data_IF_681601580017
#
_entry.id   IF_681601580017
#
_cell.length_a   1.000
_cell.length_b   1.000
_cell.length_c   1.000
_cell.angle_alpha   90.00
_cell.angle_beta   90.00
_cell.angle_gamma   90.00
#
_symmetry.space_group_name_H-M   'P 1'
#
loop_
_entity.id
_entity.type
_entity.pdbx_description
1 polymer ?
#
# COMPACT_ATOMS: atom_id res chain seq x y z
N UNK A 1 9.74 -19.59 -2.07
CA UNK A 1 10.55 -18.88 -2.92
C UNK A 1 11.18 -18.16 -1.56
N UNK A 2 12.88 -17.44 -1.33
CA UNK A 2 13.11 -17.04 -1.12
C UNK A 2 12.51 -15.42 -1.04
N UNK A 3 12.89 -14.51 -0.21
CA UNK A 3 12.10 -13.14 0.36
C UNK A 3 12.46 -11.91 -1.34
N UNK A 4 14.00 -12.44 -1.48
CA UNK A 4 15.11 -11.93 -2.48
C UNK A 4 14.58 -12.01 -4.21
N UNK A 5 13.80 -13.21 -4.33
CA UNK A 5 13.07 -13.44 -5.49
C UNK A 5 11.67 -12.94 -6.15
N UNK A 6 11.04 -12.28 -4.94
CA UNK A 6 9.85 -12.22 -4.57
C UNK A 6 9.22 -10.92 -4.85
N UNK A 7 10.27 -10.01 -4.51
CA UNK A 7 9.95 -8.67 -5.30
C UNK A 7 10.05 -8.13 -6.72
N UNK A 8 11.24 -8.71 -7.26
CA UNK A 8 11.52 -8.43 -8.80
C UNK A 8 10.72 -8.92 -9.29
N UNK A 9 10.43 -10.38 -9.33
CA UNK A 9 9.12 -11.24 -9.54
C UNK A 9 8.06 -9.79 -9.79
N UNK A 10 7.10 -9.97 -8.59
CA UNK A 10 5.99 -8.69 -8.17
C UNK A 10 6.28 -7.83 -9.12
N UNK A 11 7.22 -7.01 -9.04
CA UNK A 11 7.48 -5.86 -9.75
C UNK A 11 7.34 -5.90 -11.22
N UNK A 12 7.68 -6.86 -12.22
CA UNK A 12 7.94 -7.39 -13.35
C UNK A 12 6.45 -7.55 -13.82
N UNK A 13 5.58 -8.39 -13.32
CA UNK A 13 4.54 -8.74 -13.52
C UNK A 13 3.89 -7.52 -13.09
N UNK A 14 3.87 -6.93 -12.60
CA UNK A 14 2.96 -5.76 -12.27
C UNK A 14 2.94 -4.72 -13.63
N UNK A 15 4.30 -4.83 -13.82
CA UNK A 15 4.86 -3.87 -14.99
C UNK A 15 4.30 -4.54 -16.29
N UNK A 16 4.53 -5.36 -16.55
CA UNK A 16 4.30 -5.99 -17.72
C UNK A 16 2.71 -6.41 -17.93
N UNK A 17 1.75 -6.05 -16.78
CA UNK A 17 0.19 -5.85 -16.92
C UNK A 17 -0.48 -4.38 -17.30
N UNK A 18 0.70 -3.42 -16.71
CA UNK A 18 0.54 -2.10 -16.97
C UNK A 18 0.93 -1.94 -18.79
N UNK A 19 1.96 -2.53 -19.02
CA UNK A 19 2.30 -2.58 -20.75
C UNK A 19 1.58 -3.49 -21.46
N UNK A 20 0.86 -4.32 -20.95
CA UNK A 20 0.03 -5.21 -21.72
C UNK A 20 -1.48 -4.21 -21.78
N UNK A 21 -1.97 -4.09 -20.23
CA UNK A 21 -3.45 -3.25 -20.89
C UNK A 21 -2.94 -1.78 -21.33
N UNK A 22 -1.95 -0.73 -22.11
CA UNK A 22 -1.45 -0.29 -22.44
C UNK A 22 -2.32 1.18 -21.26
N UNK A 23 -2.33 0.83 -19.97
CA UNK A 23 -2.48 1.55 -18.70
C UNK A 23 -2.04 2.96 -18.77
N UNK A 24 -2.57 4.21 -18.71
CA UNK A 24 -1.93 5.43 -18.54
C UNK A 24 -1.33 5.82 -17.09
N UNK A 25 -0.07 6.14 -17.02
CA UNK A 25 0.31 5.76 -15.31
C UNK A 25 0.24 7.32 -15.10
N UNK A 26 0.07 8.58 -15.75
CA UNK A 26 0.58 9.89 -15.75
C UNK A 26 1.69 10.00 -14.95
N UNK A 27 3.20 9.48 -15.30
CA UNK A 27 4.21 9.96 -14.25
C UNK A 27 4.99 10.95 -15.17
N UNK A 28 4.76 11.46 -16.00
CA UNK A 28 5.05 12.83 -17.11
C UNK A 28 4.34 14.03 -16.95
N UNK A 29 5.40 14.79 -16.49
CA UNK A 29 4.88 16.78 -16.20
C UNK A 29 3.26 16.91 -17.11
N UNK A 30 2.73 17.94 -17.28
CA UNK A 30 1.92 18.15 -15.10
C UNK A 30 1.44 17.55 -14.69
N UNK A 31 0.97 16.01 -15.18
CA UNK A 31 0.14 15.04 -14.22
C UNK A 31 0.87 14.40 -13.02
N UNK A 32 1.90 14.17 -13.17
CA UNK A 32 3.44 13.73 -12.15
C UNK A 32 3.72 14.53 -11.32
N UNK A 33 3.36 16.31 -11.34
CA UNK A 33 3.63 17.00 -10.28
C UNK A 33 1.98 17.34 -9.52
N UNK A 34 1.24 17.21 -10.04
CA UNK A 34 -0.39 16.62 -9.41
C UNK A 34 -0.47 15.82 -8.67
N UNK A 35 -0.80 14.60 -9.30
CA UNK A 35 0.04 13.54 -8.06
C UNK A 35 0.77 13.45 -7.41
N UNK A 36 2.12 13.95 -7.01
CA UNK A 36 3.38 14.50 -6.42
C UNK A 36 2.87 15.15 -5.13
N UNK A 37 2.05 16.46 -5.45
CA UNK A 37 1.57 16.77 -4.30
C UNK A 37 0.36 16.83 -3.73
N UNK A 38 -1.00 16.30 -4.67
CA UNK A 38 -2.07 15.43 -4.26
C UNK A 38 -1.77 14.48 -3.13
N UNK A 39 -0.63 13.27 -3.14
CA UNK A 39 0.19 11.98 -2.69
C UNK A 39 0.63 12.53 -1.73
N UNK A 40 1.75 13.37 -1.51
CA UNK A 40 2.37 13.99 -0.46
C UNK A 40 1.13 14.72 0.69
N UNK A 41 0.38 15.42 0.24
CA UNK A 41 -0.10 15.91 1.12
C UNK A 41 -1.71 14.74 1.86
N UNK A 42 -1.88 13.83 1.06
CA UNK A 42 -2.44 12.68 2.12
C UNK A 42 -1.95 11.96 2.69
N UNK A 43 -0.59 11.44 1.67
CA UNK A 43 0.22 10.48 2.68
C UNK A 43 0.70 11.00 4.06
N UNK A 44 0.83 12.45 4.29
CA UNK A 44 1.23 12.93 5.25
C UNK A 44 0.42 13.05 6.07
N UNK A 45 -1.01 13.25 6.26
CA UNK A 45 -2.00 13.34 6.97
C UNK A 45 -2.12 11.54 7.89
N UNK A 46 -2.02 10.45 6.35
CA UNK A 46 -2.10 9.34 6.64
C UNK A 46 -1.16 8.56 7.52
N UNK A 47 -0.23 9.06 7.17
CA UNK A 47 1.34 9.06 8.68
C UNK A 47 0.92 9.59 9.79
N UNK A 48 0.82 10.58 9.92
CA UNK A 48 0.07 11.81 10.91
C UNK A 48 -0.89 10.35 12.13
N UNK A 49 -2.09 9.93 10.90
CA UNK A 49 -2.91 9.46 11.20
C UNK A 49 -2.53 7.90 12.35
N UNK A 50 -1.53 7.24 11.54
CA UNK A 50 -0.90 5.97 11.63
C UNK A 50 -0.08 5.89 12.77
N UNK A 51 0.84 7.15 13.04
CA UNK A 51 1.43 7.73 14.23
C UNK A 51 0.66 7.81 15.38
N UNK A 52 -0.26 8.19 15.31
CA UNK A 52 -1.37 8.60 16.34
C UNK A 52 -2.26 7.36 17.43
N UNK A 53 -2.55 6.15 16.21
CA UNK A 53 -2.91 5.06 16.59
C UNK A 53 -2.18 4.54 17.50
N UNK A 54 -0.21 4.78 17.70
CA UNK A 54 0.49 4.01 18.55
C UNK A 54 -0.09 4.79 20.38
N UNK A 55 -0.94 5.37 20.17
CA UNK A 55 -1.29 6.23 21.15
C UNK A 55 -2.09 4.95 22.09
N UNK A 56 -2.63 4.15 21.11
CA UNK A 56 -3.95 3.41 21.41
C UNK A 56 -3.30 1.85 22.47
N UNK A 57 -3.49 1.40 23.52
CA UNK A 57 -2.81 0.48 23.56
C UNK A 57 -2.62 -1.10 22.95
N UNK A 58 -3.85 -1.09 22.03
CA UNK A 58 -4.67 -2.41 21.58
C UNK A 58 -3.33 -2.33 20.57
N UNK A 59 -3.32 -1.03 19.51
CA UNK A 59 -2.61 -1.39 18.73
C UNK A 59 -1.00 -1.48 18.72
N UNK A 60 -0.83 -0.85 19.90
CA UNK A 60 0.69 -1.15 20.21
C UNK A 60 1.19 -2.51 20.97
N UNK A 61 0.51 -3.11 21.53
CA UNK A 61 0.84 -4.50 21.83
C UNK A 61 0.47 -5.29 19.90
N UNK A 62 -0.20 -5.30 19.50
CA UNK A 62 -0.33 -5.62 18.35
C UNK A 62 0.95 -5.40 17.53
N UNK A 63 1.33 -4.64 17.58
CA UNK A 63 2.73 -4.04 16.76
C UNK A 63 3.93 -4.81 17.74
N UNK A 64 3.66 -4.36 18.49
CA UNK A 64 4.74 -5.65 19.76
C UNK A 64 5.04 -6.89 19.08
N UNK A 65 3.81 -7.61 19.17
CA UNK A 65 3.90 -9.16 18.53
C UNK A 65 4.20 -9.15 17.10
N UNK A 66 3.92 -8.43 16.38
CA UNK A 66 4.30 -8.73 14.91
C UNK A 66 5.45 -9.05 14.64
N UNK A 67 5.58 -10.37 13.61
CA UNK A 67 6.99 -10.99 13.20
C UNK A 67 7.23 -9.69 12.12
N UNK A 68 8.69 -8.98 12.42
CA UNK A 68 8.85 -8.51 11.64
C UNK A 68 9.75 -9.10 10.50
N UNK A 69 9.86 -8.45 9.45
CA UNK A 69 11.42 -9.34 8.61
C UNK A 69 12.32 -9.04 8.71
N UNK A 70 13.81 -9.93 8.78
CA UNK A 70 14.95 -10.09 9.54
C UNK A 70 16.27 -8.97 8.89
N UNK A 71 15.47 -8.39 7.68
CA UNK A 71 16.41 -6.81 7.18
C UNK A 71 15.10 -5.38 6.83
N UNK A 72 15.25 -5.14 8.74
CA UNK A 72 14.71 -3.40 8.28
C UNK A 72 14.86 -2.84 6.95
N UNK A 73 16.06 -2.07 6.48
CA UNK A 73 16.48 -1.81 5.43
C UNK A 73 16.18 -2.50 4.17
N UNK A 74 16.42 -3.74 3.98
CA UNK A 74 15.81 -4.38 2.77
C UNK A 74 13.99 -4.06 2.76
N UNK A 75 13.95 -4.07 3.82
CA UNK A 75 11.80 -3.96 3.88
C UNK A 75 11.96 -2.80 3.60
N UNK A 76 11.95 -1.62 3.77
CA UNK A 76 11.62 -0.28 4.02
C UNK A 76 11.81 0.15 2.66
N UNK A 77 12.89 -0.43 2.02
CA UNK A 77 14.14 0.45 1.09
C UNK A 77 13.47 -0.62 -0.14
N UNK A 78 13.20 -1.75 0.17
CA UNK A 78 12.82 -2.88 -1.30
C UNK A 78 11.47 -3.51 -1.16
N UNK A 79 10.91 -4.17 -0.16
CA UNK A 79 9.84 -4.74 -0.59
C UNK A 79 8.68 -4.20 -0.36
N UNK A 80 8.54 -2.61 0.54
CA UNK A 80 7.44 -2.22 0.54
C UNK A 80 7.34 -1.00 -0.40
N UNK A 81 8.43 -0.75 -0.60
CA UNK A 81 8.53 0.41 -2.26
C UNK A 81 8.23 -0.37 -4.15
N UNK A 82 8.81 -0.99 -3.97
CA UNK A 82 8.86 -1.90 -4.97
C UNK A 82 7.60 -3.30 -4.96
N UNK A 83 7.80 -4.70 -4.24
CA UNK A 83 7.73 -5.64 -3.96
C UNK A 83 5.57 -5.30 -3.51
N UNK A 84 5.81 -4.12 -2.68
CA UNK A 84 3.95 -3.86 -2.09
C UNK A 84 3.89 -2.82 -3.29
N UNK A 85 4.13 -1.18 -2.55
CA UNK A 85 3.32 0.20 -3.48
C UNK A 85 3.71 -0.37 -4.99
N UNK A 86 4.58 0.12 -5.51
CA UNK A 86 4.31 -0.19 -6.98
C UNK A 86 3.76 -0.88 -7.54
N UNK A 87 3.89 -2.71 -7.22
CA UNK A 87 3.25 -4.28 -7.38
C UNK A 87 1.64 -3.69 -7.46
N UNK A 88 1.06 -3.37 -6.33
CA UNK A 88 -0.28 -2.88 -6.20
C UNK A 88 -0.91 -2.05 -6.65
N UNK A 89 -0.83 -0.61 -6.92
CA UNK A 89 -0.46 0.48 -7.37
C UNK A 89 -0.51 0.05 -8.88
N UNK A 90 0.69 0.20 -9.62
CA UNK A 90 0.43 -0.46 -11.07
C UNK A 90 -0.69 -1.42 -11.54
N UNK A 91 -0.79 -2.84 -10.42
CA UNK A 91 -1.83 -4.08 -10.71
C UNK A 91 -3.14 -3.48 -10.79
N UNK A 92 -3.55 -2.52 -9.69
CA UNK A 92 -5.07 -2.84 -9.68
C UNK A 92 -5.09 -0.64 -9.97
N UNK A 93 -4.31 0.20 -9.36
CA UNK A 93 -5.13 1.25 -9.91
C UNK A 93 -4.70 1.75 -11.56
N UNK A 94 -3.63 1.44 -12.29
CA UNK A 94 -3.41 1.63 -13.43
C UNK A 94 -3.99 -0.01 -14.38
N UNK A 95 -3.58 -1.27 -14.19
CA UNK A 95 -4.00 -2.18 -15.06
C UNK A 95 -5.18 -2.65 -15.13
N UNK A 96 -6.05 -2.83 -14.02
CA UNK A 96 -7.29 -3.35 -13.47
C UNK A 96 -7.74 -2.35 -13.57
N UNK A 97 -8.40 -1.14 -13.72
CA UNK A 97 -8.76 0.27 -13.20
C UNK A 97 -9.27 0.38 -14.70
N UNK A 98 -7.86 0.27 -15.56
CA UNK A 98 -7.88 1.05 -17.39
C UNK A 98 -8.60 -0.37 -17.87
N UNK A 99 -8.83 -1.77 -17.47
CA UNK A 99 -9.44 -2.69 -18.71
C UNK A 99 -10.71 -2.32 -17.81
N UNK A 100 -10.98 -2.42 -16.56
CA UNK A 100 -12.58 -2.39 -15.77
C UNK A 100 -12.99 -0.66 -16.85
N UNK A 101 -12.51 0.15 -16.58
CA UNK A 101 -13.16 1.63 -17.44
C UNK A 101 -13.50 1.34 -18.45
N UNK A 102 -13.01 0.30 -19.57
CA UNK A 102 -13.44 0.22 -20.70
C UNK A 102 -14.94 -0.56 -20.89
N UNK A 103 -15.52 -1.09 -19.79
CA UNK A 103 -17.05 -2.01 -19.67
C UNK A 103 -17.60 -1.38 -18.81
N UNK A 104 -16.74 -0.95 -17.47
CA UNK A 104 -17.94 -0.54 -16.17
C UNK A 104 -17.82 1.00 -16.33
N UNK A 105 -17.03 1.94 -17.35
CA UNK A 105 -16.74 3.39 -16.88
C UNK A 105 -16.13 3.74 -15.35
N UNK A 106 -15.62 4.85 -15.18
CA UNK A 106 -14.61 5.45 -14.33
C UNK A 106 -15.16 4.66 -12.84
N UNK A 107 -16.70 4.97 -12.33
CA UNK A 107 -16.79 4.65 -11.00
C UNK A 107 -17.11 2.66 -11.01
N UNK A 108 -17.30 2.48 -11.49
CA UNK A 108 -17.43 1.07 -11.90
C UNK A 108 -15.98 0.44 -11.71
N UNK A 109 -15.02 1.30 -12.50
CA UNK A 109 -13.74 0.51 -12.89
C UNK A 109 -13.07 0.68 -11.12
N UNK A 110 -13.31 1.67 -10.54
CA UNK A 110 -12.83 2.25 -9.04
C UNK A 110 -13.21 1.52 -8.09
N UNK A 111 -15.13 0.85 -8.05
CA UNK A 111 -15.47 0.04 -7.12
C UNK A 111 -14.98 -0.97 -7.58
N UNK A 112 -14.87 -1.51 -8.43
CA UNK A 112 -13.89 -3.53 -9.51
C UNK A 112 -12.35 -3.25 -8.20
N UNK A 113 -12.02 -1.96 -8.40
CA UNK A 113 -10.31 -2.40 -8.14
C UNK A 113 -10.45 -2.20 -6.32
N UNK A 114 -11.16 -1.64 -6.18
CA UNK A 114 -11.31 -1.64 -4.98
C UNK A 114 -11.98 -2.86 -3.33
N UNK A 115 -12.86 -3.38 -4.59
CA UNK A 115 -13.04 -4.70 -4.12
C UNK A 115 -12.43 -5.63 -3.97
N UNK A 116 -11.28 -5.60 -5.37
CA UNK A 116 -10.12 -6.59 -5.20
C UNK A 116 -9.39 -6.36 -5.12
N UNK A 117 -8.99 -5.18 -4.35
CA UNK A 117 -7.74 -4.68 -3.56
C UNK A 117 -8.20 -5.44 -2.35
N UNK A 118 -9.26 -5.12 -1.53
CA UNK A 118 -9.74 -5.31 -0.06
C UNK A 118 -9.49 -7.27 -0.24
N UNK A 119 -10.45 -7.91 -1.48
CA UNK A 119 -10.28 -9.26 -1.18
C UNK A 119 -8.58 -9.92 -1.61
N UNK A 120 -7.74 -9.19 -1.66
CA UNK A 120 -6.22 -9.64 -2.21
C UNK A 120 -5.64 -9.81 -0.60
N UNK A 121 -6.00 -9.29 -0.02
CA UNK A 121 -5.73 -9.43 1.47
C UNK A 121 -6.36 -10.49 2.37
N UNK A 122 -6.93 -11.52 2.15
CA UNK A 122 -7.84 -12.17 2.68
C UNK A 122 -6.90 -13.54 3.13
N UNK A 123 -5.38 -13.49 2.04
CA UNK A 123 -4.44 -14.42 2.35
C UNK A 123 -3.37 -14.05 3.18
N UNK A 124 -3.49 -12.80 3.16
CA UNK A 124 -2.61 -12.08 4.68
C UNK A 124 -2.95 -11.60 5.88
N UNK A 125 -4.36 -11.38 5.85
CA UNK A 125 -5.03 -11.72 6.71
C UNK A 125 -4.98 -12.74 7.72
N UNK A 126 -5.31 -13.74 7.09
CA UNK A 126 -4.74 -15.00 7.63
C UNK A 126 -3.74 -16.08 8.18
N UNK A 127 -2.25 -15.05 7.82
CA UNK A 127 -1.39 -15.45 8.21
C UNK A 127 -1.29 -15.13 9.06
N UNK A 128 -1.69 -13.55 9.19
CA UNK A 128 -1.11 -12.59 10.39
C UNK A 128 -2.12 -13.05 11.35
N UNK A 129 -2.93 -13.41 11.26
CA UNK A 129 -3.66 -13.95 12.78
C UNK A 129 -4.97 -12.69 12.67
N UNK A 130 -5.05 -11.88 12.00
CA UNK A 130 -6.00 -10.64 12.04
C UNK A 130 -7.37 -10.62 11.28
N UNK A 131 -8.47 -10.12 11.71
CA UNK A 131 -9.59 -10.35 11.28
C UNK A 131 -10.17 -10.31 10.07
N UNK A 132 -10.31 -11.08 9.22
CA UNK A 132 -10.59 -11.11 7.73
C UNK A 132 -11.50 -10.11 7.12
N UNK A 133 -12.76 -10.31 7.79
CA UNK A 133 -13.32 -8.97 7.32
C UNK A 133 -13.42 -7.70 7.55
N UNK A 134 -12.94 -7.08 8.74
CA UNK A 134 -12.22 -5.94 9.05
C UNK A 134 -11.26 -5.61 8.43
N UNK A 135 -9.71 -6.75 7.87
CA UNK A 135 -8.93 -6.48 7.10
C UNK A 135 -9.49 -5.89 5.47
N UNK A 136 -10.31 -6.47 4.98
CA UNK A 136 -11.17 -6.61 3.62
C UNK A 136 -11.79 -5.48 3.53
N UNK A 137 -12.25 -4.84 4.57
CA UNK A 137 -13.24 -3.77 4.57
C UNK A 137 -12.54 -2.27 4.73
N UNK A 138 -11.67 -2.50 5.47
CA UNK A 138 -10.77 -1.39 5.62
C UNK A 138 -9.26 -1.32 4.56
N UNK A 139 -8.90 -2.43 3.84
CA UNK A 139 -8.21 -2.30 2.91
C UNK A 139 -8.88 -1.91 1.25
N UNK A 140 -10.03 -2.41 1.48
CA UNK A 140 -10.85 -2.13 0.42
C UNK A 140 -10.99 -0.62 0.52
N UNK A 141 -11.60 -0.08 1.53
CA UNK A 141 -12.37 1.65 1.72
C UNK A 141 -10.58 1.75 1.21
N UNK A 142 -9.42 2.00 1.77
CA UNK A 142 -7.79 2.52 1.30
C UNK A 142 -8.28 2.34 -0.23
N UNK A 143 -8.48 0.83 -0.94
CA UNK A 143 -8.47 0.67 -2.44
C UNK A 143 -8.68 2.06 -3.12
N UNK A 144 -10.84 2.14 -2.60
CA UNK A 144 -11.48 3.40 -3.17
C UNK A 144 -10.83 4.55 -3.05
N UNK A 145 -10.34 5.13 -1.96
CA UNK A 145 -9.50 6.50 -2.20
C UNK A 145 -8.25 6.30 -3.02
N UNK A 146 -6.91 4.95 -3.02
CA UNK A 146 -6.06 5.42 -3.91
C UNK A 146 -6.73 5.83 -5.15
N UNK A 147 -7.96 4.98 -5.75
CA UNK A 147 -8.55 4.91 -6.75
C UNK A 147 -9.01 6.10 -7.35
N UNK A 148 -9.49 6.48 -6.23
CA UNK A 148 -9.94 8.16 -6.30
C UNK A 148 -8.65 9.39 -6.41
N UNK A 149 -7.79 9.15 -5.67
CA UNK A 149 -6.22 9.86 -5.89
C UNK A 149 -5.72 9.84 -7.48
N UNK A 150 -5.46 8.21 -7.77
CA UNK A 150 -5.28 8.44 -9.45
C UNK A 150 -5.98 9.08 -10.42
N UNK A 151 -7.38 8.97 -10.01
CA UNK A 151 -7.95 9.49 -11.26
C UNK A 151 -7.98 11.07 -10.82
N UNK A 152 -8.45 11.67 -9.31
CA UNK A 152 -8.52 12.90 -9.61
C UNK A 152 -7.18 13.92 -9.65
N UNK A 153 -5.99 13.35 -9.26
CA UNK A 153 -4.78 13.84 -10.20
C UNK A 153 -4.35 13.36 -11.45
N UNK A 154 -4.77 12.51 -11.86
CA UNK A 154 -4.45 11.70 -13.59
C UNK A 154 -3.15 11.19 -13.34
N UNK A 155 -2.76 10.77 -12.21
CA UNK A 155 -0.79 10.16 -11.68
C UNK A 155 -1.13 9.35 -10.77
N UNK A 156 -0.46 8.17 -11.41
CA UNK A 156 -0.24 6.83 -10.46
C UNK A 156 0.66 7.41 -8.94
N UNK A 157 1.39 8.47 -9.26
CA UNK A 157 2.23 8.75 -8.30
C UNK A 157 1.65 9.74 -6.58
N UNK A 158 0.24 10.00 -6.81
CA UNK A 158 -0.42 10.51 -5.80
C UNK A 158 -1.22 8.80 -5.18
N UNK A 159 -1.38 7.77 -5.28
CA UNK A 159 -2.01 6.94 -4.69
C UNK A 159 -0.54 6.13 -4.48
N UNK A 160 0.67 5.78 -4.98
CA UNK A 160 1.94 5.58 -4.54
C UNK A 160 2.24 6.30 -3.41
N UNK A 161 2.59 7.88 -3.65
CA UNK A 161 3.09 8.27 -2.28
C UNK A 161 2.20 8.14 -1.02
N UNK A 162 0.46 8.02 -0.66
CA UNK A 162 -0.21 7.52 -0.24
C UNK A 162 -0.24 6.60 0.24
N UNK A 163 -0.12 5.29 -0.14
CA UNK A 163 0.20 3.93 0.11
C UNK A 163 1.57 3.98 0.54
N UNK A 164 2.80 4.41 0.27
CA UNK A 164 4.15 4.14 0.94
C UNK A 164 4.16 4.87 1.78
N UNK A 165 3.46 5.88 2.26
CA UNK A 165 3.43 6.82 3.55
C UNK A 165 2.70 5.79 4.76
N UNK A 166 1.72 5.01 4.05
CA UNK A 166 0.98 4.41 5.12
C UNK A 166 1.84 3.27 5.77
N UNK A 167 2.97 2.49 5.04
CA UNK A 167 3.45 1.53 4.78
C UNK A 167 4.59 1.82 5.56
N UNK A 168 5.36 2.62 5.45
CA UNK A 168 6.70 3.23 5.97
C UNK A 168 6.16 3.91 7.20
N UNK A 169 5.12 4.04 7.52
CA UNK A 169 4.96 4.84 8.70
C UNK A 169 4.63 4.03 9.94
N UNK A 170 3.53 2.56 9.10
CA UNK A 170 3.41 1.41 10.25
C UNK A 170 4.84 0.67 10.09
N UNK A 171 5.40 0.56 9.76
CA UNK A 171 6.99 0.20 9.78
C UNK A 171 7.55 0.38 10.67
N UNK A 172 7.69 1.64 10.45
CA UNK A 172 8.79 2.45 11.24
C UNK A 172 8.34 2.68 12.94
N UNK A 173 6.95 2.73 12.63
CA UNK A 173 6.06 2.66 14.07
C UNK A 173 6.19 1.08 14.74
N UNK A 174 6.00 0.03 14.77
CA UNK A 174 6.60 -1.31 14.85
C UNK A 174 7.90 -1.77 15.38
N UNK A 175 9.02 -1.07 14.40
CA UNK A 175 9.66 -1.03 14.54
C UNK A 175 10.26 -0.68 15.65
N UNK A 176 10.08 0.75 16.23
CA UNK A 176 10.39 1.42 17.11
C UNK A 176 9.82 0.92 18.23
N UNK A 177 8.71 0.46 18.24
CA UNK A 177 7.91 -0.11 19.72
C UNK A 177 8.71 -1.42 20.02
N UNK A 178 8.85 -2.30 19.51
CA UNK A 178 9.85 -3.51 19.24
C UNK A 178 11.12 -3.10 19.98
N UNK A 179 12.05 -2.41 19.54
CA UNK A 179 13.11 -2.10 20.18
C UNK A 179 13.25 -1.43 21.60
N UNK A 180 11.91 -0.51 21.68
CA UNK A 180 12.13 0.21 23.65
C UNK A 180 11.30 -1.63 24.38
N UNK A 181 10.29 -1.99 23.56
CA UNK A 181 10.11 -3.61 24.54
C UNK A 181 11.34 -4.15 25.01
N UNK A 182 12.43 -4.33 23.86
CA UNK A 182 13.82 -5.49 24.30
C UNK A 182 14.45 -4.45 24.81
N UNK A 183 14.65 -2.77 24.79
CA UNK A 183 15.12 -2.60 25.42
C UNK A 183 15.22 -2.11 27.41
N UNK A 184 13.77 -2.54 27.41
CA UNK A 184 13.30 -3.06 28.73
C UNK A 184 13.18 -3.31 29.90
N UNK A 185 13.60 -4.92 28.91
CA UNK A 185 14.28 -6.58 29.29
C UNK A 185 15.58 -6.59 29.79
N UNK A 186 16.77 -5.52 29.06
CA UNK A 186 17.82 -5.46 29.50
C UNK A 186 18.29 -4.33 30.29
N UNK A 187 17.41 -3.89 30.80
CA UNK A 187 18.00 -2.92 31.72
C UNK A 187 17.70 -3.37 33.14
#
# INVERSE_FOLDING_TARGET
>A
MPARGRVPLQAGLAGLLVLLTGAPMGLRPPRLWAGVRLGLAVGSAAAAAVVATTSVPAVRVSMAKRELPTSASTWLALQIPLGTVWAEEAAFRAALAAVAGRVYGASGARLLQAIAFGLSHIADARATGEPVLPTVLATGGAGWIFGWLAEHSGSLSAPMLAHLAINESAAAAALTIQRRSRGRFNA
#
